data_IF_801707862767
#
_entry.id   IF_801707862767
#
_cell.length_a   1.000
_cell.length_b   1.000
_cell.length_c   1.000
_cell.angle_alpha   90.00
_cell.angle_beta   90.00
_cell.angle_gamma   90.00
#
_symmetry.space_group_name_H-M   'P 1'
#
loop_
_entity.id
_entity.type
_entity.pdbx_description
1 polymer ?
2 polymer ?
3 non-polymer ?
4 non-polymer ?
5 water ?
#
loop_
_entity_poly.entity_id
_entity_poly.type
_entity_poly.pdbx_seq_one_letter_code
_entity_poly.pdbx_strand_id
2 'polydeoxyribonucleotide' '(DT)(DT)(DT)(DC)(DC)(DC)(DT)(DT)(DT)(DT)(DT)(DT)(DT)(DT)(DT)(DT)(DG)(DA)(DT)(DT)(DT)(DT)' ?
#
# COMPACT_ATOMS: atom_id res chain seq x y z
N UNK A 11 -15.61 -25.65 -15.11
CA UNK A 11 -14.36 -24.90 -15.09
C UNK A 11 -14.44 -23.54 -15.76
N UNK A 12 -13.65 -22.61 -15.21
CA UNK A 12 -13.63 -21.23 -15.70
C UNK A 12 -13.37 -21.18 -17.19
N UNK A 13 -12.59 -22.13 -17.72
CA UNK A 13 -12.36 -22.18 -19.15
C UNK A 13 -13.64 -22.47 -19.92
N UNK A 14 -14.57 -23.23 -19.33
CA UNK A 14 -15.86 -23.47 -19.95
C UNK A 14 -16.88 -22.35 -19.68
N UNK A 15 -16.58 -21.45 -18.74
CA UNK A 15 -17.52 -20.37 -18.41
C UNK A 15 -17.19 -19.07 -19.12
N UNK A 16 -16.00 -18.92 -19.67
CA UNK A 16 -15.58 -17.65 -20.23
C UNK A 16 -14.79 -17.89 -21.51
N UNK A 17 -14.76 -16.87 -22.36
CA UNK A 17 -13.86 -16.75 -23.50
C UNK A 17 -12.52 -16.21 -23.05
N UNK A 18 -11.49 -17.06 -22.84
CA UNK A 18 -10.21 -16.53 -22.33
C UNK A 18 -9.60 -15.50 -23.27
N UNK A 19 -9.06 -14.44 -22.69
CA UNK A 19 -8.53 -13.38 -23.52
C UNK A 19 -7.17 -13.75 -24.11
N UNK A 20 -6.79 -13.02 -25.16
CA UNK A 20 -5.50 -13.20 -25.79
C UNK A 20 -4.39 -12.84 -24.82
N UNK A 21 -3.27 -13.59 -24.81
CA UNK A 21 -2.16 -13.25 -23.89
C UNK A 21 -1.64 -11.83 -24.08
N UNK A 22 -1.60 -11.34 -25.32
CA UNK A 22 -1.15 -9.96 -25.53
C UNK A 22 -2.15 -8.97 -24.96
N UNK A 23 -3.45 -9.29 -25.06
CA UNK A 23 -4.46 -8.45 -24.43
C UNK A 23 -4.25 -8.38 -22.93
N UNK A 24 -3.93 -9.52 -22.31
CA UNK A 24 -3.73 -9.52 -20.87
C UNK A 24 -2.48 -8.73 -20.48
N UNK A 25 -1.34 -9.04 -21.09
CA UNK A 25 -0.08 -8.42 -20.66
C UNK A 25 -0.11 -6.91 -20.88
N UNK A 26 -0.72 -6.45 -21.98
CA UNK A 26 -0.71 -5.02 -22.26
C UNK A 26 -1.65 -4.27 -21.33
N UNK A 27 -2.76 -4.89 -20.95
CA UNK A 27 -3.77 -4.23 -20.13
C UNK A 27 -3.54 -4.36 -18.64
N UNK A 28 -2.85 -5.42 -18.20
CA UNK A 28 -2.66 -5.63 -16.77
C UNK A 28 -1.25 -5.30 -16.28
N UNK A 29 -0.34 -4.91 -17.16
CA UNK A 29 0.95 -4.38 -16.72
C UNK A 29 0.74 -3.34 -15.62
N UNK A 30 1.47 -3.47 -14.51
CA UNK A 30 1.16 -2.65 -13.34
C UNK A 30 2.10 -1.46 -13.16
N UNK A 31 2.70 -0.97 -14.24
CA UNK A 31 3.41 0.31 -14.13
C UNK A 31 2.39 1.36 -13.67
N UNK A 32 2.64 2.06 -12.56
CA UNK A 32 1.59 2.94 -12.01
C UNK A 32 1.13 4.03 -12.96
N UNK A 33 2.06 4.63 -13.71
CA UNK A 33 1.72 5.65 -14.70
C UNK A 33 1.84 4.97 -16.06
N UNK A 34 0.71 4.80 -16.74
CA UNK A 34 0.69 4.00 -17.95
C UNK A 34 -0.31 4.64 -18.90
N UNK A 35 0.18 5.25 -19.97
CA UNK A 35 -0.63 5.97 -20.93
C UNK A 35 -0.98 5.07 -22.12
N UNK A 36 -2.00 5.51 -22.86
CA UNK A 36 -2.39 4.85 -24.10
C UNK A 36 -3.44 3.76 -23.96
N UNK A 37 -3.89 3.42 -22.75
CA UNK A 37 -4.86 2.34 -22.58
C UNK A 37 -6.27 2.91 -22.72
N UNK A 38 -7.00 2.46 -23.73
CA UNK A 38 -8.35 2.98 -23.96
C UNK A 38 -9.44 2.15 -23.31
N UNK A 39 -9.11 1.11 -22.57
CA UNK A 39 -10.11 0.13 -22.12
C UNK A 39 -9.82 -0.30 -20.68
N UNK A 40 -10.90 -0.59 -19.94
CA UNK A 40 -10.81 -1.23 -18.62
C UNK A 40 -11.25 -2.68 -18.79
N UNK A 41 -10.49 -3.61 -18.20
CA UNK A 41 -10.81 -5.03 -18.22
C UNK A 41 -11.12 -5.50 -16.80
N UNK A 42 -12.10 -6.41 -16.70
CA UNK A 42 -12.60 -6.88 -15.41
C UNK A 42 -12.86 -8.37 -15.56
N UNK A 43 -12.09 -9.18 -14.82
CA UNK A 43 -12.28 -10.63 -14.74
C UNK A 43 -12.93 -10.94 -13.40
N UNK A 44 -14.01 -11.71 -13.41
CA UNK A 44 -14.71 -11.94 -12.15
C UNK A 44 -15.05 -13.41 -11.96
N UNK A 45 -15.18 -13.77 -10.68
CA UNK A 45 -15.70 -15.06 -10.27
C UNK A 45 -16.80 -14.81 -9.26
N UNK A 46 -17.88 -15.58 -9.36
CA UNK A 46 -18.94 -15.60 -8.36
C UNK A 46 -18.86 -16.93 -7.64
N UNK A 47 -18.76 -16.88 -6.31
CA UNK A 47 -18.60 -18.08 -5.50
C UNK A 47 -19.64 -18.09 -4.38
N UNK A 48 -19.82 -19.27 -3.76
CA UNK A 48 -20.62 -19.39 -2.57
C UNK A 48 -19.84 -18.87 -1.37
N UNK A 49 -20.42 -18.96 -0.17
CA UNK A 49 -19.67 -18.64 1.03
C UNK A 49 -18.47 -19.56 1.21
N UNK A 50 -18.58 -20.81 0.77
CA UNK A 50 -17.43 -21.72 0.76
C UNK A 50 -16.57 -21.44 -0.46
N UNK A 51 -15.33 -20.98 -0.29
CA UNK A 51 -14.58 -20.44 -1.44
C UNK A 51 -13.79 -21.48 -2.21
N UNK A 52 -13.46 -22.60 -1.57
CA UNK A 52 -12.46 -23.52 -2.13
C UNK A 52 -12.93 -24.11 -3.45
N UNK A 53 -14.18 -24.57 -3.51
CA UNK A 53 -14.71 -25.20 -4.69
C UNK A 53 -14.70 -24.29 -5.91
N UNK A 54 -14.97 -24.86 -7.08
CA UNK A 54 -14.97 -24.06 -8.30
C UNK A 54 -16.06 -23.01 -8.24
N UNK A 55 -15.89 -21.90 -8.97
CA UNK A 55 -16.88 -20.84 -8.90
C UNK A 55 -18.20 -21.28 -9.50
N UNK A 56 -19.27 -20.59 -9.08
CA UNK A 56 -20.56 -20.83 -9.71
C UNK A 56 -20.59 -20.30 -11.14
N UNK A 57 -19.89 -19.21 -11.40
CA UNK A 57 -19.80 -18.63 -12.73
C UNK A 57 -18.58 -17.73 -12.77
N UNK A 58 -18.16 -17.38 -13.98
CA UNK A 58 -17.03 -16.49 -14.17
C UNK A 58 -17.24 -15.77 -15.49
N UNK A 59 -16.78 -14.53 -15.55
CA UNK A 59 -17.03 -13.69 -16.72
C UNK A 59 -15.87 -12.72 -16.92
N UNK A 60 -15.69 -12.29 -18.17
CA UNK A 60 -14.74 -11.23 -18.50
C UNK A 60 -15.54 -10.09 -19.11
N UNK A 61 -15.42 -8.90 -18.53
CA UNK A 61 -16.09 -7.70 -19.00
C UNK A 61 -15.06 -6.68 -19.43
N UNK A 62 -15.36 -5.93 -20.48
CA UNK A 62 -14.49 -4.86 -20.92
C UNK A 62 -15.33 -3.64 -21.25
N UNK A 63 -14.73 -2.48 -21.17
CA UNK A 63 -15.43 -1.27 -21.55
C UNK A 63 -14.48 -0.13 -21.80
N UNK A 64 -14.77 0.70 -22.80
CA UNK A 64 -13.91 1.86 -23.06
C UNK A 64 -13.97 2.85 -21.91
N UNK A 65 -12.82 3.43 -21.55
CA UNK A 65 -12.82 4.39 -20.46
C UNK A 65 -13.70 5.60 -20.78
N UNK A 66 -13.64 6.06 -22.02
CA UNK A 66 -14.40 7.22 -22.49
C UNK A 66 -15.28 6.80 -23.67
N UNK A 67 -16.47 7.40 -23.83
CA UNK A 67 -16.98 8.59 -23.13
C UNK A 67 -17.85 8.38 -21.88
N UNK A 68 -18.47 7.21 -21.68
CA UNK A 68 -19.50 7.06 -20.67
C UNK A 68 -19.15 5.94 -19.70
N UNK A 69 -19.17 6.28 -18.40
CA UNK A 69 -18.91 5.28 -17.35
C UNK A 69 -19.97 4.19 -17.33
N UNK A 70 -21.15 4.44 -17.89
CA UNK A 70 -22.20 3.43 -17.85
C UNK A 70 -21.83 2.18 -18.64
N UNK A 71 -20.85 2.28 -19.54
CA UNK A 71 -20.34 1.11 -20.25
C UNK A 71 -18.99 0.65 -19.72
N UNK A 72 -18.55 1.16 -18.57
CA UNK A 72 -17.38 0.59 -17.93
C UNK A 72 -17.70 -0.83 -17.44
N UNK A 73 -16.71 -1.71 -17.37
CA UNK A 73 -17.02 -3.12 -17.06
C UNK A 73 -17.66 -3.31 -15.69
N UNK A 74 -17.43 -2.41 -14.73
CA UNK A 74 -18.11 -2.48 -13.43
C UNK A 74 -19.63 -2.41 -13.59
N UNK A 75 -20.12 -1.50 -14.43
CA UNK A 75 -21.56 -1.40 -14.65
C UNK A 75 -22.08 -2.58 -15.47
N UNK A 76 -21.30 -3.05 -16.46
CA UNK A 76 -21.70 -4.25 -17.17
C UNK A 76 -21.83 -5.43 -16.23
N UNK A 77 -20.89 -5.56 -15.29
CA UNK A 77 -20.99 -6.60 -14.27
C UNK A 77 -22.29 -6.50 -13.50
N UNK A 78 -22.58 -5.30 -12.97
CA UNK A 78 -23.77 -5.14 -12.13
C UNK A 78 -25.03 -5.54 -12.88
N UNK A 79 -25.14 -5.16 -14.16
CA UNK A 79 -26.30 -5.53 -14.95
C UNK A 79 -26.37 -7.04 -15.19
N UNK A 80 -25.25 -7.66 -15.58
CA UNK A 80 -25.24 -9.11 -15.76
C UNK A 80 -25.58 -9.83 -14.46
N UNK A 81 -24.94 -9.43 -13.37
CA UNK A 81 -25.12 -10.11 -12.10
C UNK A 81 -26.57 -10.07 -11.64
N UNK A 82 -27.24 -8.94 -11.89
CA UNK A 82 -28.62 -8.81 -11.45
C UNK A 82 -29.52 -9.80 -12.18
N UNK A 83 -29.29 -10.00 -13.48
CA UNK A 83 -30.09 -10.98 -14.22
C UNK A 83 -29.67 -12.41 -13.87
N UNK A 84 -28.36 -12.63 -13.67
CA UNK A 84 -27.87 -13.95 -13.27
C UNK A 84 -28.50 -14.40 -11.96
N UNK A 85 -28.59 -13.49 -10.99
CA UNK A 85 -29.16 -13.86 -9.70
C UNK A 85 -30.62 -14.23 -9.82
N UNK A 86 -31.35 -13.65 -10.78
CA UNK A 86 -32.73 -14.06 -10.95
C UNK A 86 -32.85 -15.50 -11.42
N UNK A 87 -31.86 -15.99 -12.15
CA UNK A 87 -31.92 -17.31 -12.75
C UNK A 87 -31.33 -18.40 -11.86
N UNK A 88 -30.91 -18.05 -10.64
CA UNK A 88 -30.25 -19.00 -9.76
C UNK A 88 -30.84 -18.90 -8.36
N UNK A 89 -30.81 -20.02 -7.63
CA UNK A 89 -31.40 -20.05 -6.30
C UNK A 89 -30.61 -19.18 -5.32
N UNK A 90 -31.32 -18.30 -4.63
CA UNK A 90 -30.69 -17.30 -3.78
C UNK A 90 -29.84 -17.93 -2.68
N UNK A 91 -28.65 -17.36 -2.48
CA UNK A 91 -27.75 -17.73 -1.41
C UNK A 91 -26.71 -16.62 -1.30
N UNK A 92 -25.87 -16.71 -0.29
CA UNK A 92 -24.84 -15.69 -0.09
C UNK A 92 -23.71 -15.90 -1.10
N UNK A 93 -23.23 -14.79 -1.67
CA UNK A 93 -22.22 -14.81 -2.71
C UNK A 93 -20.99 -14.02 -2.29
N UNK A 94 -19.82 -14.59 -2.56
CA UNK A 94 -18.55 -13.88 -2.49
C UNK A 94 -18.06 -13.69 -3.92
N UNK A 95 -17.87 -12.44 -4.32
CA UNK A 95 -17.46 -12.09 -5.67
C UNK A 95 -16.03 -11.57 -5.62
N UNK A 96 -15.21 -11.96 -6.59
CA UNK A 96 -13.85 -11.45 -6.75
C UNK A 96 -13.72 -10.82 -8.14
N UNK A 97 -13.09 -9.64 -8.18
CA UNK A 97 -12.74 -8.96 -9.42
C UNK A 97 -11.22 -8.83 -9.55
N UNK A 98 -10.70 -9.06 -10.76
CA UNK A 98 -9.36 -8.61 -11.15
C UNK A 98 -9.59 -7.52 -12.19
N UNK A 99 -9.28 -6.26 -11.87
CA UNK A 99 -9.59 -5.13 -12.76
C UNK A 99 -8.30 -4.43 -13.17
N UNK A 100 -8.23 -3.98 -14.44
CA UNK A 100 -6.98 -3.41 -14.91
C UNK A 100 -6.74 -2.01 -14.35
N UNK A 101 -7.78 -1.18 -14.34
CA UNK A 101 -7.80 0.12 -13.68
C UNK A 101 -8.75 0.05 -12.48
N UNK A 102 -8.39 0.74 -11.39
CA UNK A 102 -9.30 0.86 -10.27
C UNK A 102 -10.52 1.71 -10.65
N UNK A 103 -11.60 1.64 -9.87
CA UNK A 103 -12.87 2.26 -10.30
C UNK A 103 -12.80 3.78 -10.36
N UNK A 104 -13.43 4.32 -11.42
CA UNK A 104 -13.64 5.75 -11.46
C UNK A 104 -14.66 6.13 -10.40
N UNK A 105 -14.89 7.44 -10.27
CA UNK A 105 -15.73 7.93 -9.19
C UNK A 105 -17.17 7.45 -9.34
N UNK A 106 -17.67 7.41 -10.59
CA UNK A 106 -19.04 7.01 -10.84
C UNK A 106 -19.24 5.53 -10.54
N UNK A 107 -18.34 4.68 -11.03
CA UNK A 107 -18.46 3.26 -10.77
C UNK A 107 -18.31 2.94 -9.28
N UNK A 108 -17.35 3.61 -8.62
CA UNK A 108 -17.14 3.35 -7.20
C UNK A 108 -18.40 3.64 -6.41
N UNK A 109 -19.11 4.71 -6.76
CA UNK A 109 -20.33 5.06 -6.05
C UNK A 109 -21.48 4.11 -6.38
N UNK A 110 -21.61 3.69 -7.64
CA UNK A 110 -22.66 2.74 -7.99
C UNK A 110 -22.44 1.38 -7.32
N UNK A 111 -21.20 0.90 -7.28
CA UNK A 111 -20.92 -0.37 -6.62
C UNK A 111 -21.14 -0.22 -5.11
N UNK A 112 -20.66 0.88 -4.54
CA UNK A 112 -20.86 1.15 -3.12
C UNK A 112 -22.35 1.13 -2.77
N UNK A 113 -23.18 1.75 -3.60
CA UNK A 113 -24.62 1.76 -3.35
C UNK A 113 -25.20 0.35 -3.47
N UNK A 114 -24.73 -0.43 -4.45
CA UNK A 114 -25.23 -1.78 -4.61
C UNK A 114 -24.82 -2.66 -3.42
N UNK A 115 -23.55 -2.57 -3.00
CA UNK A 115 -23.08 -3.37 -1.88
C UNK A 115 -23.77 -2.96 -0.58
N UNK A 116 -23.97 -1.65 -0.39
CA UNK A 116 -24.53 -1.17 0.86
C UNK A 116 -25.96 -1.63 1.07
N UNK A 117 -26.72 -1.82 -0.01
CA UNK A 117 -28.12 -2.21 0.09
C UNK A 117 -28.35 -3.71 -0.14
N UNK A 118 -27.30 -4.51 -0.14
CA UNK A 118 -27.42 -5.96 -0.35
C UNK A 118 -26.48 -6.68 0.60
N UNK A 119 -26.97 -7.15 1.75
CA UNK A 119 -26.09 -7.83 2.71
C UNK A 119 -25.67 -9.23 2.29
N UNK A 120 -26.24 -9.79 1.23
CA UNK A 120 -25.89 -11.15 0.84
C UNK A 120 -24.69 -11.22 -0.10
N UNK A 121 -24.15 -10.09 -0.54
CA UNK A 121 -23.04 -10.06 -1.48
C UNK A 121 -21.84 -9.41 -0.83
N UNK A 122 -20.69 -10.10 -0.93
CA UNK A 122 -19.39 -9.62 -0.48
C UNK A 122 -18.50 -9.53 -1.70
N UNK A 123 -17.72 -8.46 -1.78
CA UNK A 123 -16.95 -8.19 -2.99
C UNK A 123 -15.51 -7.87 -2.63
N UNK A 124 -14.57 -8.50 -3.33
CA UNK A 124 -13.15 -8.18 -3.25
C UNK A 124 -12.68 -7.73 -4.61
N UNK A 125 -11.99 -6.59 -4.67
CA UNK A 125 -11.48 -6.02 -5.93
C UNK A 125 -9.96 -5.98 -5.84
N UNK A 126 -9.29 -6.77 -6.67
CA UNK A 126 -7.86 -6.63 -6.88
C UNK A 126 -7.64 -5.73 -8.09
N UNK A 127 -6.80 -4.71 -7.96
CA UNK A 127 -6.56 -3.77 -9.06
C UNK A 127 -5.12 -3.88 -9.53
N UNK A 128 -4.93 -3.84 -10.86
CA UNK A 128 -3.58 -3.83 -11.39
C UNK A 128 -2.92 -2.45 -11.23
N UNK A 129 -3.68 -1.38 -11.53
CA UNK A 129 -3.20 -0.01 -11.43
C UNK A 129 -4.24 0.84 -10.72
N UNK A 130 -3.78 1.90 -10.04
CA UNK A 130 -4.66 2.90 -9.44
C UNK A 130 -4.93 4.03 -10.42
N UNK A 131 -6.21 4.21 -10.76
CA UNK A 131 -6.65 5.20 -11.74
C UNK A 131 -6.80 6.57 -11.05
N UNK A 132 -6.00 7.55 -11.48
CA UNK A 132 -6.07 8.91 -10.95
C UNK A 132 -5.94 8.93 -9.42
N UNK A 133 -4.98 8.17 -8.91
CA UNK A 133 -4.86 8.03 -7.47
C UNK A 133 -4.54 9.35 -6.76
N UNK A 134 -4.00 10.35 -7.49
CA UNK A 134 -3.62 11.62 -6.90
C UNK A 134 -4.76 12.63 -6.86
N UNK A 135 -5.95 12.27 -7.39
CA UNK A 135 -7.03 13.25 -7.49
C UNK A 135 -7.99 13.04 -6.33
N UNK A 136 -8.29 14.09 -5.57
CA UNK A 136 -9.11 13.91 -4.36
C UNK A 136 -10.46 13.24 -4.62
N UNK A 137 -11.09 13.55 -5.76
CA UNK A 137 -12.37 12.95 -6.08
C UNK A 137 -12.28 11.44 -6.18
N UNK A 138 -11.20 10.94 -6.80
CA UNK A 138 -11.03 9.50 -6.94
C UNK A 138 -10.65 8.86 -5.62
N UNK A 139 -9.83 9.54 -4.83
CA UNK A 139 -9.49 9.04 -3.50
C UNK A 139 -10.74 8.88 -2.65
N UNK A 140 -11.59 9.92 -2.62
CA UNK A 140 -12.82 9.87 -1.83
C UNK A 140 -13.72 8.72 -2.28
N UNK A 141 -13.86 8.53 -3.58
CA UNK A 141 -14.77 7.51 -4.08
C UNK A 141 -14.30 6.10 -3.70
N UNK A 142 -12.99 5.87 -3.71
CA UNK A 142 -12.48 4.57 -3.27
C UNK A 142 -12.72 4.37 -1.77
N UNK A 143 -12.67 5.44 -0.98
CA UNK A 143 -13.00 5.31 0.44
C UNK A 143 -14.47 4.99 0.62
N UNK A 144 -15.35 5.64 -0.15
CA UNK A 144 -16.79 5.33 -0.12
C UNK A 144 -17.01 3.87 -0.43
N UNK A 145 -16.33 3.35 -1.45
CA UNK A 145 -16.44 1.94 -1.82
C UNK A 145 -15.95 1.03 -0.69
N UNK A 146 -14.78 1.36 -0.10
CA UNK A 146 -14.29 0.58 1.03
C UNK A 146 -15.24 0.64 2.21
N UNK A 147 -15.87 1.80 2.43
CA UNK A 147 -16.78 1.93 3.57
C UNK A 147 -18.05 1.12 3.40
N UNK A 148 -18.47 0.89 2.16
CA UNK A 148 -19.58 -0.01 1.88
C UNK A 148 -19.22 -1.47 2.07
N UNK A 149 -17.97 -1.80 2.39
CA UNK A 149 -17.55 -3.17 2.67
C UNK A 149 -16.72 -3.82 1.58
N UNK A 150 -16.47 -3.15 0.45
CA UNK A 150 -15.62 -3.73 -0.59
C UNK A 150 -14.19 -3.85 -0.08
N UNK A 151 -13.56 -4.98 -0.35
CA UNK A 151 -12.18 -5.22 0.05
C UNK A 151 -11.30 -4.89 -1.15
N UNK A 152 -10.51 -3.84 -1.04
CA UNK A 152 -9.70 -3.35 -2.14
C UNK A 152 -8.24 -3.67 -1.89
N UNK A 153 -7.62 -4.35 -2.86
CA UNK A 153 -6.22 -4.73 -2.76
C UNK A 153 -5.54 -4.47 -4.09
N UNK A 154 -4.22 -4.43 -4.06
CA UNK A 154 -3.40 -4.35 -5.26
C UNK A 154 -3.08 -5.77 -5.71
N UNK A 155 -3.21 -6.03 -7.01
CA UNK A 155 -2.81 -7.31 -7.58
C UNK A 155 -1.31 -7.50 -7.39
N UNK A 156 -0.91 -8.65 -6.84
CA UNK A 156 0.48 -9.04 -6.75
C UNK A 156 0.72 -10.24 -7.67
N UNK A 157 1.96 -10.72 -7.69
CA UNK A 157 2.34 -11.87 -8.52
C UNK A 157 1.31 -13.01 -8.48
N UNK A 158 0.89 -13.42 -7.26
CA UNK A 158 -0.06 -14.52 -7.17
C UNK A 158 -1.36 -14.21 -7.91
N UNK A 159 -1.81 -12.95 -7.87
CA UNK A 159 -3.07 -12.63 -8.51
C UNK A 159 -2.93 -12.52 -10.02
N UNK A 160 -1.83 -11.94 -10.51
CA UNK A 160 -1.56 -11.98 -11.95
C UNK A 160 -1.45 -13.42 -12.43
N UNK A 161 -0.75 -14.28 -11.67
CA UNK A 161 -0.62 -15.67 -12.07
C UNK A 161 -1.98 -16.36 -12.10
N UNK A 162 -2.79 -16.13 -11.07
CA UNK A 162 -4.12 -16.72 -11.02
C UNK A 162 -4.99 -16.21 -12.17
N UNK A 163 -4.92 -14.91 -12.45
CA UNK A 163 -5.69 -14.35 -13.55
C UNK A 163 -5.24 -14.92 -14.89
N UNK A 164 -3.94 -15.10 -15.06
CA UNK A 164 -3.40 -15.74 -16.25
C UNK A 164 -3.92 -17.16 -16.39
N UNK A 165 -3.89 -17.95 -15.30
CA UNK A 165 -4.34 -19.34 -15.36
C UNK A 165 -5.82 -19.45 -15.70
N UNK A 166 -6.65 -18.54 -15.16
CA UNK A 166 -8.10 -18.67 -15.27
C UNK A 166 -8.69 -17.97 -16.49
N UNK A 167 -8.18 -16.78 -16.85
CA UNK A 167 -8.88 -15.92 -17.78
C UNK A 167 -8.13 -15.67 -19.08
N UNK A 168 -6.98 -16.30 -19.29
CA UNK A 168 -6.12 -15.99 -20.42
C UNK A 168 -5.83 -17.27 -21.20
N UNK A 169 -5.82 -17.15 -22.53
CA UNK A 169 -5.52 -18.26 -23.44
C UNK A 169 -4.00 -18.49 -23.46
N UNK A 170 -3.49 -18.89 -22.29
CA UNK A 170 -2.07 -19.14 -22.11
C UNK A 170 -1.55 -20.41 -22.77
N UNK A 171 -2.45 -21.32 -23.15
CA UNK A 171 -2.08 -22.53 -23.88
C UNK A 171 -1.08 -23.38 -23.10
N UNK A 172 -1.29 -23.49 -21.79
CA UNK A 172 -0.43 -24.29 -20.95
C UNK A 172 0.88 -23.65 -20.56
N UNK A 173 1.27 -22.54 -21.19
CA UNK A 173 2.48 -21.85 -20.79
C UNK A 173 2.24 -21.12 -19.46
N UNK A 174 3.22 -21.10 -18.57
CA UNK A 174 3.04 -20.42 -17.28
C UNK A 174 3.12 -18.92 -17.40
N UNK A 175 2.53 -18.24 -16.42
CA UNK A 175 2.65 -16.79 -16.31
C UNK A 175 4.11 -16.38 -16.20
N UNK A 176 4.48 -15.35 -16.95
CA UNK A 176 5.83 -14.81 -16.95
C UNK A 176 5.79 -13.35 -16.48
N UNK A 177 6.34 -13.02 -15.31
CA UNK A 177 6.20 -11.65 -14.81
C UNK A 177 6.99 -10.65 -15.65
N UNK A 178 6.40 -9.47 -15.83
CA UNK A 178 7.09 -8.39 -16.51
C UNK A 178 8.07 -7.71 -15.56
N UNK A 179 8.93 -6.89 -16.14
CA UNK A 179 9.96 -6.24 -15.35
C UNK A 179 9.33 -5.28 -14.35
N UNK A 180 9.90 -5.24 -13.14
CA UNK A 180 9.51 -4.33 -12.06
C UNK A 180 8.11 -4.56 -11.55
N UNK A 181 7.52 -5.73 -11.81
CA UNK A 181 6.25 -6.07 -11.15
C UNK A 181 6.31 -5.87 -9.64
N UNK A 182 7.37 -6.31 -8.92
CA UNK A 182 7.37 -6.12 -7.45
C UNK A 182 7.45 -4.67 -7.02
N UNK A 183 8.35 -3.90 -7.65
CA UNK A 183 8.48 -2.49 -7.31
C UNK A 183 7.18 -1.73 -7.56
N UNK A 184 6.51 -2.03 -8.67
CA UNK A 184 5.20 -1.41 -8.90
C UNK A 184 4.21 -1.78 -7.81
N UNK A 185 4.15 -3.07 -7.46
CA UNK A 185 3.23 -3.52 -6.42
C UNK A 185 3.43 -2.74 -5.12
N UNK A 186 4.68 -2.65 -4.64
CA UNK A 186 4.91 -2.01 -3.35
C UNK A 186 4.51 -0.54 -3.37
N UNK A 187 4.80 0.16 -4.48
CA UNK A 187 4.41 1.56 -4.61
C UNK A 187 2.89 1.70 -4.55
N UNK A 188 2.18 0.87 -5.33
CA UNK A 188 0.72 0.94 -5.37
C UNK A 188 0.12 0.52 -4.03
N UNK A 189 0.70 -0.50 -3.39
CA UNK A 189 0.14 -0.93 -2.11
C UNK A 189 0.25 0.17 -1.07
N UNK A 190 1.42 0.83 -1.00
CA UNK A 190 1.55 1.97 -0.09
C UNK A 190 0.61 3.11 -0.45
N UNK A 191 0.45 3.38 -1.74
CA UNK A 191 -0.44 4.44 -2.18
C UNK A 191 -1.91 4.13 -1.83
N UNK A 192 -2.33 2.87 -2.02
CA UNK A 192 -3.70 2.51 -1.66
C UNK A 192 -3.94 2.66 -0.17
N UNK A 193 -3.01 2.16 0.66
CA UNK A 193 -3.16 2.32 2.09
C UNK A 193 -3.25 3.77 2.51
N UNK A 194 -2.44 4.62 1.86
CA UNK A 194 -2.49 6.06 2.08
C UNK A 194 -3.88 6.62 1.80
N UNK A 195 -4.43 6.34 0.62
CA UNK A 195 -5.69 7.00 0.25
C UNK A 195 -6.90 6.39 0.96
N UNK A 196 -6.85 5.12 1.32
CA UNK A 196 -7.90 4.56 2.15
C UNK A 196 -7.72 4.91 3.62
N UNK A 197 -6.63 5.59 3.97
CA UNK A 197 -6.32 5.94 5.35
C UNK A 197 -6.31 4.71 6.24
N UNK A 198 -5.58 3.68 5.80
CA UNK A 198 -5.39 2.49 6.63
C UNK A 198 -4.65 2.84 7.91
N UNK A 199 -5.20 2.39 9.03
CA UNK A 199 -4.60 2.61 10.33
C UNK A 199 -3.97 1.31 10.82
N UNK A 200 -2.91 1.43 11.59
CA UNK A 200 -2.16 0.24 11.95
C UNK A 200 -2.82 -0.41 13.16
N UNK A 201 -2.80 -1.73 13.19
CA UNK A 201 -3.41 -2.46 14.29
C UNK A 201 -2.76 -2.07 15.62
N UNK A 202 -3.54 -1.85 16.69
CA UNK A 202 -2.95 -1.35 17.95
C UNK A 202 -1.96 -2.33 18.59
N UNK A 203 -2.24 -3.63 18.53
CA UNK A 203 -1.28 -4.60 19.04
C UNK A 203 -0.01 -4.60 18.22
N UNK A 204 -0.14 -4.44 16.90
CA UNK A 204 1.03 -4.37 16.03
C UNK A 204 1.88 -3.16 16.40
N UNK A 205 1.24 -2.01 16.62
CA UNK A 205 1.97 -0.81 17.04
C UNK A 205 2.71 -1.06 18.34
N UNK A 206 1.99 -1.50 19.39
CA UNK A 206 2.61 -1.64 20.70
C UNK A 206 3.74 -2.66 20.68
N UNK A 207 3.56 -3.76 19.95
CA UNK A 207 4.61 -4.77 19.90
C UNK A 207 5.85 -4.26 19.17
N UNK A 208 5.66 -3.43 18.14
CA UNK A 208 6.81 -3.04 17.34
C UNK A 208 7.46 -1.74 17.75
N UNK A 209 6.77 -0.88 18.49
CA UNK A 209 7.37 0.39 18.90
C UNK A 209 7.78 0.42 20.36
N UNK A 210 7.44 -0.61 21.13
CA UNK A 210 7.99 -0.74 22.48
C UNK A 210 9.51 -0.62 22.42
N UNK A 211 10.09 0.27 23.23
CA UNK A 211 11.51 0.58 23.10
C UNK A 211 12.38 -0.12 24.16
N UNK A 212 11.83 -1.11 24.87
CA UNK A 212 12.68 -1.90 25.75
C UNK A 212 13.61 -2.76 24.90
N UNK A 213 14.69 -3.27 25.49
CA UNK A 213 15.58 -4.18 24.74
C UNK A 213 14.77 -5.28 24.03
N UNK A 214 15.03 -5.42 22.73
CA UNK A 214 14.27 -6.35 21.89
C UNK A 214 14.66 -7.80 22.21
N UNK A 215 13.65 -8.66 22.43
CA UNK A 215 13.91 -10.06 22.71
C UNK A 215 13.30 -11.02 21.69
N UNK A 216 12.46 -10.55 20.78
CA UNK A 216 11.86 -11.45 19.79
C UNK A 216 12.86 -11.85 18.73
N UNK A 217 12.68 -13.05 18.17
CA UNK A 217 13.49 -13.42 17.02
C UNK A 217 13.12 -12.70 15.73
N UNK A 218 11.98 -12.03 15.69
CA UNK A 218 11.53 -11.35 14.47
C UNK A 218 12.33 -10.08 14.21
N UNK A 219 12.75 -9.88 12.97
CA UNK A 219 13.25 -8.57 12.54
C UNK A 219 12.30 -8.02 11.48
N UNK A 220 11.41 -7.13 11.91
CA UNK A 220 10.49 -6.41 11.04
C UNK A 220 10.59 -4.94 11.37
N UNK A 221 10.38 -4.08 10.36
CA UNK A 221 10.45 -2.63 10.57
C UNK A 221 9.14 -2.00 10.08
N UNK A 222 8.48 -1.26 10.97
CA UNK A 222 7.30 -0.48 10.67
C UNK A 222 7.68 0.99 10.65
N UNK A 223 7.17 1.73 9.66
CA UNK A 223 7.61 3.10 9.45
C UNK A 223 6.38 3.96 9.18
N UNK A 224 6.13 4.96 10.03
CA UNK A 224 5.09 5.96 9.83
C UNK A 224 5.71 7.23 9.25
N UNK A 225 4.99 7.88 8.34
CA UNK A 225 5.56 9.03 7.66
C UNK A 225 4.54 10.16 7.53
N UNK A 226 5.06 11.38 7.42
CA UNK A 226 4.24 12.57 7.27
C UNK A 226 5.06 13.63 6.55
N UNK A 227 4.36 14.61 5.99
CA UNK A 227 5.01 15.69 5.25
C UNK A 227 4.48 17.04 5.74
N UNK A 228 5.36 18.03 5.76
CA UNK A 228 5.02 19.41 6.05
C UNK A 228 5.62 20.30 4.98
N UNK A 229 5.00 21.45 4.78
CA UNK A 229 5.39 22.43 3.78
C UNK A 229 5.82 23.72 4.48
N UNK A 230 6.83 24.38 3.93
CA UNK A 230 7.25 25.68 4.45
C UNK A 230 6.34 26.76 3.89
N UNK A 231 5.61 27.45 4.77
CA UNK A 231 4.71 28.53 4.38
C UNK A 231 4.92 29.70 5.35
N UNK A 232 5.46 30.80 4.84
CA UNK A 232 5.75 32.00 5.64
C UNK A 232 6.64 31.66 6.83
N UNK A 233 7.77 31.02 6.55
CA UNK A 233 8.76 30.64 7.56
C UNK A 233 8.10 29.85 8.69
N UNK A 234 7.16 28.98 8.33
CA UNK A 234 6.42 28.16 9.28
C UNK A 234 6.14 26.82 8.62
N UNK A 235 6.22 25.75 9.40
CA UNK A 235 5.94 24.41 8.91
C UNK A 235 4.45 24.11 9.07
N UNK A 236 3.76 23.91 7.95
CA UNK A 236 2.32 23.63 7.96
C UNK A 236 2.14 22.17 7.53
N UNK A 237 1.18 21.45 8.12
CA UNK A 237 0.93 20.07 7.67
C UNK A 237 0.54 20.02 6.20
N UNK A 238 1.04 18.99 5.52
CA UNK A 238 0.57 18.61 4.18
C UNK A 238 -0.24 17.33 4.36
N UNK A 239 -1.56 17.47 4.43
CA UNK A 239 -2.43 16.38 4.80
C UNK A 239 -2.47 15.23 3.79
N UNK A 240 -1.83 15.37 2.63
CA UNK A 240 -2.02 14.41 1.55
C UNK A 240 -1.24 13.11 1.76
N UNK A 241 0.01 13.21 2.21
CA UNK A 241 0.92 12.06 2.16
C UNK A 241 1.28 11.66 3.59
N UNK A 242 0.37 10.91 4.21
CA UNK A 242 0.50 10.50 5.60
C UNK A 242 0.04 9.06 5.69
N UNK A 243 0.86 8.20 6.29
CA UNK A 243 0.50 6.79 6.34
C UNK A 243 1.59 5.98 7.00
N UNK A 244 1.55 4.66 6.81
CA UNK A 244 2.61 3.81 7.31
C UNK A 244 2.85 2.68 6.33
N UNK A 245 4.02 2.06 6.45
CA UNK A 245 4.38 0.89 5.66
C UNK A 245 5.32 0.03 6.49
N UNK A 246 5.70 -1.11 5.94
CA UNK A 246 6.61 -2.02 6.62
C UNK A 246 7.58 -2.62 5.62
N UNK A 247 8.61 -3.29 6.14
CA UNK A 247 9.60 -3.93 5.29
C UNK A 247 8.97 -5.06 4.48
N UNK A 248 9.54 -5.32 3.30
CA UNK A 248 9.13 -6.43 2.44
C UNK A 248 10.09 -7.60 2.63
N UNK A 249 9.58 -8.72 3.13
CA UNK A 249 10.41 -9.90 3.35
C UNK A 249 10.86 -10.49 2.01
N UNK A 250 12.00 -11.18 1.97
CA UNK A 250 12.49 -11.73 0.71
C UNK A 250 11.54 -12.77 0.13
N UNK A 251 11.54 -12.87 -1.20
CA UNK A 251 10.71 -13.83 -1.92
C UNK A 251 11.14 -13.75 -3.37
N UNK A 252 11.41 -14.91 -4.00
CA UNK A 252 11.96 -14.90 -5.34
C UNK A 252 10.99 -14.30 -6.35
N UNK A 253 9.70 -14.27 -6.03
CA UNK A 253 8.71 -13.61 -6.89
C UNK A 253 8.41 -12.18 -6.47
N UNK A 254 9.07 -11.68 -5.43
CA UNK A 254 8.96 -10.28 -5.09
C UNK A 254 10.35 -9.70 -5.15
N UNK A 255 10.88 -9.30 -4.01
CA UNK A 255 12.28 -8.88 -3.93
C UNK A 255 13.09 -10.04 -3.40
N UNK A 256 13.99 -10.62 -4.21
CA UNK A 256 14.71 -11.83 -3.75
C UNK A 256 15.50 -11.63 -2.48
N UNK A 257 15.98 -10.42 -2.21
CA UNK A 257 16.71 -10.13 -0.97
C UNK A 257 15.93 -9.20 -0.05
N UNK A 258 14.64 -9.03 -0.29
CA UNK A 258 13.81 -8.17 0.53
C UNK A 258 13.95 -6.71 0.12
N UNK A 259 13.05 -5.89 0.67
CA UNK A 259 13.18 -4.43 0.50
C UNK A 259 12.85 -3.78 1.83
N UNK A 260 13.85 -3.18 2.45
CA UNK A 260 13.68 -2.67 3.80
C UNK A 260 12.74 -1.46 3.81
N UNK A 261 12.14 -1.21 4.98
CA UNK A 261 11.13 -0.15 5.11
C UNK A 261 11.65 1.20 4.65
N UNK A 262 12.87 1.57 5.05
CA UNK A 262 13.41 2.88 4.65
C UNK A 262 13.46 3.02 3.13
N UNK A 263 13.84 1.95 2.41
CA UNK A 263 13.87 2.04 0.95
C UNK A 263 12.46 2.17 0.37
N UNK A 264 11.49 1.43 0.90
CA UNK A 264 10.12 1.57 0.41
C UNK A 264 9.60 2.97 0.66
N UNK A 265 9.99 3.55 1.80
CA UNK A 265 9.66 4.94 2.10
C UNK A 265 10.30 5.89 1.08
N UNK A 266 11.60 5.71 0.79
CA UNK A 266 12.25 6.57 -0.20
C UNK A 266 11.63 6.44 -1.59
N UNK A 267 11.15 5.24 -1.94
CA UNK A 267 10.48 5.01 -3.22
C UNK A 267 9.26 5.90 -3.38
N UNK A 268 8.55 6.17 -2.29
CA UNK A 268 7.30 6.95 -2.39
C UNK A 268 7.55 8.42 -2.73
N UNK A 269 8.66 8.99 -2.24
CA UNK A 269 8.81 10.45 -2.30
C UNK A 269 8.79 10.98 -3.73
N UNK A 270 9.56 10.44 -4.68
CA UNK A 270 9.47 10.96 -6.06
C UNK A 270 8.09 10.76 -6.65
N UNK A 271 7.39 9.72 -6.20
CA UNK A 271 6.08 9.37 -6.70
C UNK A 271 5.02 10.37 -6.24
N UNK A 272 5.29 11.10 -5.15
CA UNK A 272 4.39 12.16 -4.71
C UNK A 272 4.42 13.36 -5.63
N UNK A 273 5.49 13.54 -6.40
CA UNK A 273 5.63 14.67 -7.32
C UNK A 273 5.54 16.01 -6.59
N UNK A 274 6.34 16.13 -5.52
CA UNK A 274 6.38 17.39 -4.79
C UNK A 274 6.89 18.49 -5.70
N UNK A 275 6.35 19.70 -5.53
CA UNK A 275 6.81 20.82 -6.34
C UNK A 275 8.12 21.37 -5.77
N UNK A 276 8.50 22.58 -6.20
CA UNK A 276 9.74 23.20 -5.82
C UNK A 276 9.80 23.81 -4.43
N UNK A 277 8.69 23.83 -3.70
CA UNK A 277 8.69 24.42 -2.37
C UNK A 277 9.50 23.57 -1.41
N UNK A 278 9.77 24.12 -0.24
CA UNK A 278 10.53 23.39 0.77
C UNK A 278 9.62 22.45 1.54
N UNK A 279 10.09 21.22 1.76
CA UNK A 279 9.29 20.19 2.40
C UNK A 279 10.12 19.52 3.49
N UNK A 280 9.46 19.25 4.62
CA UNK A 280 10.04 18.44 5.70
C UNK A 280 9.30 17.12 5.75
N UNK A 281 10.00 16.04 5.49
CA UNK A 281 9.45 14.69 5.49
C UNK A 281 9.94 13.99 6.74
N UNK A 282 9.01 13.53 7.58
CA UNK A 282 9.35 12.91 8.86
C UNK A 282 8.91 11.46 8.83
N UNK A 283 9.78 10.57 9.31
CA UNK A 283 9.44 9.17 9.45
C UNK A 283 9.70 8.72 10.88
N UNK A 284 8.79 7.89 11.39
CA UNK A 284 8.88 7.30 12.72
C UNK A 284 9.03 5.81 12.50
N UNK A 285 10.23 5.29 12.71
CA UNK A 285 10.56 3.94 12.28
C UNK A 285 10.92 3.10 13.50
N UNK A 286 10.39 1.87 13.56
CA UNK A 286 10.57 1.08 14.78
C UNK A 286 12.03 0.67 14.99
N UNK A 287 12.78 0.47 13.90
CA UNK A 287 14.22 0.25 13.95
C UNK A 287 14.92 1.37 13.19
N UNK A 288 16.02 1.89 13.74
CA UNK A 288 16.85 2.81 12.97
C UNK A 288 17.38 2.09 11.73
N UNK A 289 17.68 2.82 10.66
CA UNK A 289 18.08 2.14 9.42
C UNK A 289 19.45 1.49 9.53
N UNK A 290 19.57 0.32 8.91
CA UNK A 290 20.85 -0.36 8.74
C UNK A 290 21.75 0.48 7.82
N UNK A 291 22.99 0.03 7.67
CA UNK A 291 23.95 0.82 6.89
C UNK A 291 23.46 1.02 5.46
N UNK A 292 22.94 -0.03 4.82
CA UNK A 292 22.56 0.12 3.42
C UNK A 292 21.35 1.04 3.27
N UNK A 293 20.41 1.01 4.22
CA UNK A 293 19.29 1.96 4.19
C UNK A 293 19.77 3.39 4.38
N UNK A 294 20.61 3.64 5.39
CA UNK A 294 21.05 5.00 5.68
C UNK A 294 21.89 5.56 4.55
N UNK A 295 22.62 4.70 3.83
CA UNK A 295 23.39 5.13 2.67
C UNK A 295 22.46 5.62 1.56
N UNK A 296 21.39 4.86 1.31
CA UNK A 296 20.43 5.27 0.29
C UNK A 296 19.67 6.52 0.71
N UNK A 297 19.38 6.64 2.01
CA UNK A 297 18.78 7.85 2.55
C UNK A 297 19.72 9.04 2.38
N UNK A 298 21.02 8.81 2.59
CA UNK A 298 21.99 9.89 2.43
C UNK A 298 22.13 10.30 0.97
N UNK A 299 22.04 9.32 0.07
CA UNK A 299 22.02 9.63 -1.37
C UNK A 299 20.82 10.49 -1.72
N UNK A 300 19.65 10.15 -1.18
CA UNK A 300 18.43 10.89 -1.51
C UNK A 300 18.54 12.35 -1.07
N UNK A 301 18.92 12.57 0.19
CA UNK A 301 19.05 13.92 0.73
C UNK A 301 19.94 14.76 -0.18
N UNK A 302 21.05 14.18 -0.64
CA UNK A 302 22.01 14.94 -1.43
C UNK A 302 21.49 15.31 -2.81
N UNK A 303 20.48 14.61 -3.33
CA UNK A 303 19.92 14.92 -4.63
C UNK A 303 18.54 15.55 -4.56
N UNK A 304 18.05 15.87 -3.35
CA UNK A 304 16.72 16.47 -3.16
C UNK A 304 16.79 17.50 -2.04
N UNK A 305 17.36 18.67 -2.37
CA UNK A 305 17.63 19.64 -1.32
C UNK A 305 16.41 20.42 -0.87
N UNK A 306 15.31 20.38 -1.62
CA UNK A 306 14.07 20.96 -1.12
C UNK A 306 13.38 20.05 -0.09
N UNK A 307 13.96 18.88 0.22
CA UNK A 307 13.41 17.94 1.19
C UNK A 307 14.31 17.91 2.43
N UNK A 308 13.74 18.28 3.58
CA UNK A 308 14.39 18.11 4.86
C UNK A 308 13.88 16.81 5.46
N UNK A 309 14.78 15.87 5.73
CA UNK A 309 14.44 14.54 6.23
C UNK A 309 14.62 14.51 7.74
N UNK A 310 13.62 13.99 8.45
CA UNK A 310 13.68 13.84 9.91
C UNK A 310 13.37 12.39 10.24
N UNK A 311 14.29 11.72 10.94
CA UNK A 311 14.14 10.32 11.30
C UNK A 311 14.02 10.22 12.82
N UNK A 312 12.91 9.67 13.29
CA UNK A 312 12.74 9.28 14.68
C UNK A 312 12.70 7.77 14.73
N UNK A 313 13.49 7.16 15.62
CA UNK A 313 13.59 5.72 15.74
C UNK A 313 13.16 5.28 17.12
N UNK A 314 12.44 4.15 17.20
CA UNK A 314 12.10 3.60 18.51
C UNK A 314 13.30 2.93 19.16
N UNK A 315 14.06 2.17 18.38
CA UNK A 315 15.21 1.41 18.84
C UNK A 315 16.34 1.58 17.84
N UNK A 316 17.57 1.34 18.31
CA UNK A 316 18.74 1.37 17.44
C UNK A 316 19.02 -0.06 16.94
N UNK A 317 19.08 -0.23 15.63
CA UNK A 317 19.33 -1.56 15.06
C UNK A 317 20.82 -1.72 14.80
N UNK A 318 21.44 -2.69 15.48
CA UNK A 318 22.82 -3.08 15.23
C UNK A 318 22.81 -4.13 14.12
N UNK A 319 23.30 -3.76 12.94
CA UNK A 319 23.25 -4.65 11.78
C UNK A 319 24.47 -5.58 11.69
N UNK A 320 25.26 -5.68 12.76
CA UNK A 320 26.53 -6.41 12.78
C UNK A 320 27.53 -5.88 11.76
N UNK A 321 27.30 -4.66 11.28
CA UNK A 321 28.17 -4.07 10.27
C UNK A 321 28.39 -2.60 10.54
N UNK A 322 28.17 -1.77 9.52
CA UNK A 322 28.60 -0.37 9.57
C UNK A 322 27.47 0.58 9.94
N UNK A 323 26.49 0.11 10.74
CA UNK A 323 25.32 0.96 11.02
C UNK A 323 25.70 2.26 11.72
N UNK A 324 26.75 2.25 12.56
CA UNK A 324 27.16 3.48 13.24
C UNK A 324 27.65 4.51 12.23
N UNK A 325 28.48 4.10 11.28
CA UNK A 325 28.93 4.99 10.22
C UNK A 325 27.77 5.47 9.36
N UNK A 326 26.82 4.58 9.07
CA UNK A 326 25.65 4.99 8.29
C UNK A 326 24.85 6.07 8.98
N UNK A 327 24.66 5.95 10.30
CA UNK A 327 23.95 6.99 11.03
C UNK A 327 24.75 8.29 11.08
N UNK A 328 26.07 8.18 11.21
CA UNK A 328 26.91 9.39 11.21
C UNK A 328 26.86 10.08 9.86
N UNK A 329 26.94 9.30 8.77
CA UNK A 329 26.88 9.89 7.44
C UNK A 329 25.53 10.57 7.20
N UNK A 330 24.44 9.94 7.64
CA UNK A 330 23.11 10.50 7.48
C UNK A 330 22.99 11.83 8.22
N UNK A 331 23.49 11.89 9.46
CA UNK A 331 23.41 13.13 10.24
C UNK A 331 24.22 14.25 9.61
N UNK A 332 25.43 13.95 9.13
CA UNK A 332 26.25 15.00 8.55
C UNK A 332 25.66 15.53 7.26
N UNK A 333 25.00 14.69 6.46
CA UNK A 333 24.38 15.14 5.23
C UNK A 333 23.09 15.91 5.46
N UNK A 334 22.68 16.10 6.72
CA UNK A 334 21.61 17.01 7.05
C UNK A 334 20.34 16.38 7.56
N UNK A 335 20.27 15.06 7.66
CA UNK A 335 19.10 14.44 8.28
C UNK A 335 19.11 14.73 9.78
N UNK A 336 17.94 15.00 10.33
CA UNK A 336 17.79 15.04 11.78
C UNK A 336 17.48 13.62 12.22
N UNK A 337 18.29 13.07 13.12
CA UNK A 337 18.10 11.73 13.65
C UNK A 337 17.93 11.84 15.16
N UNK A 338 16.87 11.22 15.67
CA UNK A 338 16.58 11.30 17.10
C UNK A 338 15.86 10.04 17.50
N UNK A 339 16.03 9.65 18.76
CA UNK A 339 15.29 8.53 19.32
C UNK A 339 13.89 9.01 19.70
N UNK A 340 12.90 8.18 19.48
CA UNK A 340 11.54 8.52 19.86
C UNK A 340 11.42 8.64 21.38
N UNK A 341 10.79 9.72 21.83
CA UNK A 341 10.44 9.97 23.21
C UNK A 341 8.93 9.80 23.38
N UNK A 342 8.43 10.06 24.60
CA UNK A 342 7.01 9.87 24.87
C UNK A 342 6.14 10.63 23.86
N UNK A 343 6.49 11.88 23.56
CA UNK A 343 5.62 12.70 22.71
C UNK A 343 5.49 12.09 21.31
N UNK A 344 6.56 11.48 20.79
CA UNK A 344 6.50 10.88 19.46
C UNK A 344 5.73 9.57 19.46
N UNK A 345 5.87 8.77 20.51
CA UNK A 345 5.05 7.56 20.62
C UNK A 345 3.58 7.94 20.71
N UNK A 346 3.25 8.92 21.55
CA UNK A 346 1.86 9.35 21.69
C UNK A 346 1.32 9.87 20.37
N UNK A 347 2.13 10.66 19.65
CA UNK A 347 1.70 11.21 18.37
C UNK A 347 1.39 10.10 17.38
N UNK A 348 2.23 9.08 17.29
CA UNK A 348 2.01 8.00 16.35
C UNK A 348 0.78 7.17 16.74
N UNK A 349 0.60 6.91 18.03
CA UNK A 349 -0.62 6.27 18.48
C UNK A 349 -1.84 7.07 18.04
N UNK A 350 -1.82 8.39 18.31
CA UNK A 350 -2.97 9.22 17.99
C UNK A 350 -3.22 9.34 16.49
N UNK A 351 -2.15 9.29 15.67
CA UNK A 351 -2.24 9.60 14.25
C UNK A 351 -2.36 8.38 13.35
N UNK A 352 -1.56 7.33 13.59
CA UNK A 352 -1.41 6.24 12.64
C UNK A 352 -2.07 4.94 13.08
N UNK A 353 -2.61 4.88 14.29
CA UNK A 353 -3.06 3.62 14.89
C UNK A 353 -4.57 3.60 14.95
N UNK A 354 -5.16 2.44 14.68
CA UNK A 354 -6.59 2.20 14.82
C UNK A 354 -6.93 2.07 16.30
N UNK A 355 -6.96 3.23 16.98
CA UNK A 355 -7.10 3.23 18.43
C UNK A 355 -8.54 3.15 18.91
N UNK A 356 -9.51 3.37 18.02
CA UNK A 356 -10.93 3.42 18.40
C UNK A 356 -11.15 4.34 19.59
N UNK A 357 -10.65 5.58 19.46
CA UNK A 357 -10.79 6.58 20.49
C UNK A 357 -9.97 6.39 21.75
N UNK A 358 -9.41 5.21 21.98
CA UNK A 358 -8.66 4.95 23.20
C UNK A 358 -7.39 5.79 23.23
N UNK A 359 -7.00 6.31 24.40
CA UNK A 359 -5.79 7.14 24.48
C UNK A 359 -4.54 6.28 24.54
N UNK A 360 -3.40 6.95 24.38
CA UNK A 360 -2.11 6.27 24.42
C UNK A 360 -1.81 5.79 25.84
N UNK A 361 -1.59 4.49 25.99
CA UNK A 361 -1.23 3.90 27.27
C UNK A 361 0.24 3.49 27.23
N UNK A 362 1.15 4.27 27.81
CA UNK A 362 2.58 3.98 27.66
C UNK A 362 2.98 2.69 28.34
N UNK A 363 3.90 1.97 27.71
CA UNK A 363 4.44 0.74 28.31
C UNK A 363 5.41 1.09 29.43
N UNK A 364 5.67 0.11 30.29
CA UNK A 364 6.60 0.31 31.40
C UNK A 364 7.98 0.70 30.90
N UNK A 365 8.59 1.67 31.58
CA UNK A 365 9.96 2.08 31.30
C UNK A 365 10.17 2.90 30.04
N UNK A 366 9.09 3.44 29.45
CA UNK A 366 9.21 4.16 28.18
C UNK A 366 10.22 5.29 28.28
N UNK A 367 10.10 6.14 29.29
CA UNK A 367 11.01 7.28 29.39
C UNK A 367 12.44 6.83 29.69
N UNK A 368 12.61 5.83 30.56
CA UNK A 368 13.96 5.38 30.89
C UNK A 368 14.66 4.77 29.66
N UNK A 369 13.95 3.94 28.91
CA UNK A 369 14.55 3.36 27.71
C UNK A 369 14.86 4.44 26.66
N UNK A 370 13.95 5.41 26.47
CA UNK A 370 14.25 6.53 25.56
C UNK A 370 15.51 7.28 25.98
N UNK A 371 15.68 7.49 27.28
CA UNK A 371 16.87 8.19 27.77
C UNK A 371 18.13 7.40 27.46
N UNK A 372 18.13 6.10 27.76
CA UNK A 372 19.30 5.29 27.51
C UNK A 372 19.63 5.26 26.03
N UNK A 373 18.61 5.02 25.18
CA UNK A 373 18.80 5.02 23.73
C UNK A 373 19.27 6.37 23.21
N UNK A 374 18.74 7.47 23.75
CA UNK A 374 19.20 8.78 23.30
C UNK A 374 20.68 8.98 23.60
N UNK A 375 21.13 8.51 24.77
CA UNK A 375 22.55 8.63 25.10
C UNK A 375 23.42 7.76 24.22
N UNK A 376 22.91 6.59 23.84
CA UNK A 376 23.63 5.74 22.89
C UNK A 376 23.69 6.39 21.50
N UNK A 377 22.57 6.94 21.03
CA UNK A 377 22.59 7.66 19.76
C UNK A 377 23.57 8.84 19.80
N UNK A 378 23.49 9.65 20.87
CA UNK A 378 24.44 10.76 21.05
C UNK A 378 25.89 10.30 20.92
N UNK A 379 26.22 9.17 21.54
CA UNK A 379 27.59 8.64 21.49
C UNK A 379 27.97 8.20 20.08
N UNK A 380 27.03 7.59 19.35
CA UNK A 380 27.29 7.19 17.97
C UNK A 380 27.63 8.41 17.12
N UNK A 381 26.81 9.46 17.23
CA UNK A 381 26.95 10.61 16.34
C UNK A 381 28.18 11.46 16.64
N UNK A 382 28.79 11.27 17.81
CA UNK A 382 29.95 12.05 18.21
C UNK A 382 31.26 11.28 18.12
N UNK A 383 31.21 9.99 17.80
CA UNK A 383 32.42 9.22 17.56
C UNK A 383 32.95 9.50 16.15
X LIG C 1 -16.05 3.61 -14.13
X LIG D 1 17.90 -1.49 6.23
X LIG E 1 16.37 -1.98 9.05
X LIG E 1 16.81 -1.66 10.48
X LIG E 1 16.58 -3.46 8.80
X LIG E 1 17.20 -1.20 8.08
X LIG E 1 14.93 -1.58 8.91
#
# INVERSE_FOLDING_TARGET
GPGGSGGMKPQIRNMVEPMDPRTFVSNFNNRPILSGLDTVWLCCEVKTKDPSGPPLDAKIFQGKVYPKAKYHPEMRFLRWFHKWRQLHHDQEYKVTWYVSWSPCTRCANSVATFLAKDPKVTLTIFVARLYYFWKPDYQQALRILAEAGATMKIMNYNEFQDCWNKFVDGRGKPFKPWNNLPKHYTLLQATLGELLRHLMDPGTFTSNFNNKPWVSGQHETYLCYKVERLHNDTWVPLNQHRGFLRNQAPNIHGFPKGRHAALCFLDLIPFWKLDGQQYRVTCFTSWSPCFSCAQEMAKFISNNEHVSLCIFAARIYDDQGRYQEGLRTLHRDGAKIAMMNYSEFEYCWDTFVDRQGRPFQPWDGLDEHSQALSGRLRAILQNILQ
ZN ZN
ZN ZN
PO4 P O1 O2 O3 O4
#
